data_IF_209374232335
#
_entry.id   IF_209374232335
#
_cell.length_a   1.000
_cell.length_b   1.000
_cell.length_c   1.000
_cell.angle_alpha   90.00
_cell.angle_beta   90.00
_cell.angle_gamma   90.00
#
_symmetry.space_group_name_H-M   'P 1'
#
loop_
_entity.id
_entity.type
_entity.pdbx_description
1 polymer ?
#
# COMPACT_ATOMS: atom_id res chain seq x y z
N UNK A 1 38.82 -15.83 3.83
CA UNK A 1 38.30 -14.56 4.46
C UNK A 1 37.71 -14.64 5.87
N UNK A 2 36.61 -16.00 5.56
CA UNK A 2 36.03 -16.52 6.95
C UNK A 2 37.41 -16.93 8.27
N UNK A 3 38.32 -17.73 7.68
CA UNK A 3 39.21 -17.64 8.76
C UNK A 3 39.52 -17.01 9.89
N UNK A 4 40.11 -15.53 8.78
CA UNK A 4 40.54 -14.34 10.01
C UNK A 4 39.24 -13.94 10.73
N UNK A 5 37.93 -13.57 10.11
CA UNK A 5 37.47 -13.26 11.16
C UNK A 5 36.58 -14.00 12.28
N UNK A 6 37.32 -15.79 12.10
CA UNK A 6 36.96 -16.54 12.87
C UNK A 6 38.31 -16.26 14.04
N UNK A 7 39.43 -16.36 13.55
CA UNK A 7 40.05 -15.74 14.51
C UNK A 7 40.11 -14.23 15.47
N UNK A 8 39.83 -13.69 14.66
CA UNK A 8 39.25 -11.97 15.38
C UNK A 8 38.19 -12.46 16.48
N UNK A 9 37.46 -13.08 16.08
CA UNK A 9 35.75 -13.68 17.08
C UNK A 9 36.33 -14.18 18.12
N UNK A 10 37.22 -15.10 17.92
CA UNK A 10 37.97 -15.48 19.09
C UNK A 10 38.94 -14.89 20.28
N UNK A 11 39.47 -14.28 19.23
CA UNK A 11 40.46 -13.56 20.37
C UNK A 11 40.03 -12.30 20.98
N UNK A 12 38.90 -11.86 20.48
CA UNK A 12 37.70 -11.16 21.16
C UNK A 12 37.19 -11.74 22.14
N UNK A 13 36.53 -13.03 21.97
CA UNK A 13 36.34 -14.03 22.62
C UNK A 13 37.00 -14.12 24.49
N UNK A 14 38.38 -14.41 23.49
CA UNK A 14 39.56 -14.57 25.06
C UNK A 14 39.70 -13.82 25.67
N UNK A 15 39.66 -12.21 25.06
CA UNK A 15 40.18 -10.98 25.50
C UNK A 15 38.82 -10.76 26.73
N UNK A 16 37.65 -10.73 25.80
CA UNK A 16 36.60 -10.80 27.28
C UNK A 16 36.60 -11.50 28.23
N UNK A 17 36.55 -12.85 28.12
CA UNK A 17 36.84 -13.73 28.96
C UNK A 17 38.09 -13.37 30.37
N UNK A 18 39.43 -13.08 29.49
CA UNK A 18 40.30 -12.54 30.42
C UNK A 18 39.94 -11.18 31.16
N UNK A 19 39.06 -10.16 30.89
CA UNK A 19 39.18 -9.16 31.01
C UNK A 19 37.71 -9.39 32.23
N UNK A 20 36.97 -10.87 32.25
CA UNK A 20 36.15 -10.88 33.06
C UNK A 20 36.80 -12.25 34.18
N UNK A 21 37.80 -12.94 34.01
CA UNK A 21 38.64 -13.51 34.78
C UNK A 21 39.98 -12.93 35.35
N UNK A 22 39.94 -11.50 35.48
CA UNK A 22 40.96 -10.45 35.75
C UNK A 22 40.79 -10.93 37.07
N UNK A 23 42.31 -10.38 38.05
CA UNK A 23 42.17 -10.60 39.17
C UNK A 23 41.25 -9.32 40.08
N UNK A 24 41.30 -8.19 39.41
CA UNK A 24 39.80 -7.26 39.27
C UNK A 24 38.68 -7.71 40.11
N UNK A 25 38.29 -8.95 39.09
CA UNK A 25 37.04 -9.20 39.27
C UNK A 25 36.71 -10.40 40.76
N UNK A 26 37.70 -10.67 41.56
CA UNK A 26 37.55 -11.38 43.16
C UNK A 26 38.20 -9.89 44.21
N UNK A 27 36.98 -9.27 43.76
CA UNK A 27 36.89 -8.10 44.72
C UNK A 27 36.28 -8.95 46.11
N UNK A 28 36.83 -9.20 47.19
CA UNK A 28 36.41 -9.73 48.44
C UNK A 28 36.27 -8.14 49.43
N UNK A 29 34.84 -8.02 49.10
CA UNK A 29 34.22 -6.94 50.08
C UNK A 29 33.74 -7.82 51.77
N UNK A 30 34.10 -7.81 52.84
CA UNK A 30 32.98 -8.01 53.70
C UNK A 30 33.22 -9.89 53.41
N UNK A 31 34.64 -10.53 53.05
CA UNK A 31 34.58 -11.80 53.05
C UNK A 31 34.13 -12.63 52.57
N UNK A 32 33.29 -12.26 51.20
CA UNK A 32 32.07 -13.09 50.61
C UNK A 32 32.73 -12.70 48.98
N UNK A 33 32.63 -14.33 48.62
CA UNK A 33 33.48 -14.24 46.87
C UNK A 33 32.36 -13.39 46.21
N UNK A 34 32.08 -12.55 45.73
CA UNK A 34 31.18 -11.99 44.35
C UNK A 34 32.20 -12.55 42.76
N UNK A 35 31.28 -13.22 42.48
CA UNK A 35 31.67 -13.78 40.98
C UNK A 35 31.52 -12.46 40.31
N UNK A 36 32.64 -12.52 38.96
CA UNK A 36 32.21 -11.67 37.89
C UNK A 36 30.57 -11.22 37.63
N UNK A 37 29.90 -12.17 37.37
CA UNK A 37 28.31 -12.09 36.76
C UNK A 37 27.85 -11.47 38.00
N UNK A 38 27.91 -11.68 39.37
CA UNK A 38 27.27 -10.35 39.90
C UNK A 38 27.50 -8.79 39.94
N UNK A 39 28.92 -8.39 39.62
CA UNK A 39 29.65 -6.90 39.47
C UNK A 39 28.53 -6.71 37.92
N UNK A 40 28.74 -7.33 37.07
CA UNK A 40 27.67 -7.15 35.73
C UNK A 40 26.38 -7.21 36.11
N UNK A 41 25.05 -7.68 36.52
CA UNK A 41 23.97 -7.83 37.46
C UNK A 41 24.11 -6.14 38.19
N UNK A 42 24.93 -6.02 39.12
CA UNK A 42 24.70 -4.69 40.14
C UNK A 42 24.91 -3.34 38.83
N UNK A 43 25.74 -3.45 38.04
CA UNK A 43 26.40 -2.47 36.77
C UNK A 43 25.15 -1.94 36.04
N UNK A 44 24.66 -3.45 35.78
CA UNK A 44 23.21 -3.29 34.89
C UNK A 44 21.62 -2.84 35.31
N UNK A 45 21.99 -3.51 36.71
CA UNK A 45 20.63 -2.61 37.40
C UNK A 45 20.81 -0.89 37.87
N UNK A 46 22.01 -0.60 37.94
CA UNK A 46 22.61 0.88 37.84
C UNK A 46 22.13 1.94 37.21
N UNK A 47 22.48 0.89 35.41
CA UNK A 47 22.16 1.74 34.20
C UNK A 47 20.74 1.77 33.81
N UNK A 48 19.93 0.60 34.54
CA UNK A 48 18.24 1.02 34.16
C UNK A 48 17.64 1.27 35.36
N UNK A 49 18.15 1.43 36.97
CA UNK A 49 17.87 2.41 37.48
C UNK A 49 18.15 3.99 37.16
N UNK A 50 19.34 3.92 36.41
CA UNK A 50 19.74 5.34 36.17
C UNK A 50 18.61 5.79 34.57
N UNK A 51 18.64 4.86 34.08
CA UNK A 51 17.42 5.44 32.57
C UNK A 51 15.85 5.51 33.10
N UNK A 52 15.44 4.76 34.43
CA UNK A 52 14.67 4.87 34.69
C UNK A 52 14.50 6.56 36.08
N UNK A 53 15.48 6.84 35.95
CA UNK A 53 15.66 7.86 36.88
C UNK A 53 15.62 8.88 35.89
N UNK A 54 16.12 8.87 34.78
CA UNK A 54 15.96 9.56 33.59
C UNK A 54 14.47 10.37 33.42
N UNK A 55 14.20 11.68 33.59
CA UNK A 55 13.22 11.67 33.69
C UNK A 55 12.28 12.29 31.73
N UNK A 56 11.61 11.28 31.44
CA UNK A 56 11.35 11.51 29.96
C UNK A 56 11.19 13.11 29.68
N UNK A 57 11.81 13.41 28.29
CA UNK A 57 11.62 14.82 27.92
C UNK A 57 10.23 15.04 27.67
N UNK A 58 9.94 16.31 28.66
CA UNK A 58 8.52 17.07 28.51
C UNK A 58 8.51 18.22 27.83
N UNK A 59 8.12 18.08 26.89
CA UNK A 59 7.99 19.67 25.98
C UNK A 59 8.08 20.87 26.89
N UNK A 60 8.51 22.04 26.96
CA UNK A 60 8.22 23.07 27.88
C UNK A 60 6.76 23.70 27.56
N UNK A 61 6.09 23.45 27.96
CA UNK A 61 5.02 24.50 28.34
C UNK A 61 4.37 26.03 28.07
N UNK A 62 5.95 26.40 27.84
CA UNK A 62 5.69 28.08 27.25
C UNK A 62 5.16 27.80 25.42
N UNK A 63 4.85 28.89 25.27
CA UNK A 63 4.84 29.06 23.90
C UNK A 63 6.04 29.21 22.92
N UNK A 64 6.83 28.48 22.03
CA UNK A 64 8.25 29.21 21.46
C UNK A 64 8.35 30.19 21.22
N UNK A 65 9.23 30.40 21.20
CA UNK A 65 10.17 31.59 20.73
C UNK A 65 9.91 31.66 19.02
N UNK A 66 9.85 32.64 18.18
CA UNK A 66 10.42 32.38 17.26
C UNK A 66 11.41 32.18 16.36
N UNK A 67 12.33 32.21 17.08
CA UNK A 67 13.63 31.20 17.03
C UNK A 67 13.82 30.46 17.39
N UNK A 68 13.75 30.04 18.07
CA UNK A 68 13.26 28.22 18.42
C UNK A 68 12.20 27.34 17.61
N UNK A 69 11.52 28.05 17.17
CA UNK A 69 10.40 27.40 16.00
C UNK A 69 11.36 27.15 14.44
N UNK A 70 12.06 28.26 14.15
CA UNK A 70 12.88 28.02 12.87
C UNK A 70 13.91 26.84 13.17
N UNK A 71 14.52 26.94 14.01
CA UNK A 71 15.46 25.91 14.53
C UNK A 71 15.25 24.62 14.20
N UNK A 72 13.62 24.13 14.89
CA UNK A 72 13.34 23.43 14.92
C UNK A 72 12.71 22.55 13.69
N UNK A 73 12.28 23.75 12.24
CA UNK A 73 11.90 23.79 11.15
C UNK A 73 13.32 23.46 10.41
N UNK A 74 14.31 23.83 10.92
CA UNK A 74 15.13 24.03 10.14
C UNK A 74 16.17 22.11 10.57
N UNK A 75 16.14 21.75 11.82
CA UNK A 75 16.64 20.54 12.29
C UNK A 75 15.07 19.56 11.72
N UNK A 76 14.30 19.87 10.82
CA UNK A 76 13.08 18.66 10.85
C UNK A 76 13.07 18.37 9.66
N UNK A 77 13.48 16.68 9.30
CA UNK A 77 13.53 16.42 7.91
C UNK A 77 12.43 15.05 7.95
N UNK A 78 11.34 15.46 7.59
CA UNK A 78 10.53 14.56 7.06
C UNK A 78 10.71 12.98 6.89
N UNK A 79 10.47 11.85 7.69
CA UNK A 79 10.26 10.73 6.82
C UNK A 79 9.93 10.40 5.70
N UNK A 80 10.66 9.71 5.17
CA UNK A 80 10.33 9.34 4.11
C UNK A 80 8.83 8.36 3.90
N UNK A 81 8.02 9.18 2.88
CA UNK A 81 6.27 8.18 3.10
C UNK A 81 6.72 6.86 2.15
N UNK A 82 7.85 6.93 1.13
CA UNK A 82 8.16 6.07 0.68
C UNK A 82 9.15 4.80 1.69
N UNK A 83 8.97 3.60 1.34
CA UNK A 83 10.41 2.66 1.74
C UNK A 83 11.73 2.62 0.56
N UNK A 84 12.61 3.18 1.17
CA UNK A 84 13.99 2.96 -0.01
C UNK A 84 14.08 2.33 -0.97
N UNK A 85 14.56 2.76 -1.84
CA UNK A 85 13.91 2.12 -3.66
C UNK A 85 15.11 1.51 -3.54
N UNK A 86 14.80 -0.18 -3.95
CA UNK A 86 15.63 -0.75 -4.18
C UNK A 86 16.33 -1.11 -5.54
N UNK A 87 17.62 -1.63 -5.92
CA UNK A 87 18.23 -1.69 -7.67
C UNK A 87 16.82 -2.44 -8.04
N UNK A 88 16.21 -3.68 -7.55
CA UNK A 88 14.98 -4.37 -8.03
C UNK A 88 14.02 -3.71 -8.69
N UNK A 89 13.74 -2.61 -7.53
CA UNK A 89 12.00 -1.52 -7.82
C UNK A 89 12.44 -0.51 -8.94
N UNK A 90 14.16 -0.43 -9.69
CA UNK A 90 14.41 0.11 -10.83
C UNK A 90 14.07 -0.59 -12.19
N UNK A 91 13.36 -0.61 -12.91
CA UNK A 91 12.51 -0.37 -14.07
C UNK A 91 12.31 0.20 -14.56
N UNK A 92 12.88 0.75 -15.96
CA UNK A 92 12.51 1.95 -16.96
C UNK A 92 11.44 1.12 -17.83
N UNK A 93 10.58 1.67 -17.98
CA UNK A 93 8.98 1.07 -18.70
C UNK A 93 9.86 1.62 -20.23
N UNK A 94 9.48 0.63 -21.80
CA UNK A 94 10.07 1.41 -22.96
C UNK A 94 9.10 2.31 -23.23
N UNK A 95 9.86 3.20 -24.11
CA UNK A 95 8.83 4.55 -24.67
C UNK A 95 8.50 4.18 -25.77
N UNK A 96 7.08 4.58 -26.50
CA UNK A 96 6.51 4.05 -27.42
C UNK A 96 7.04 5.01 -28.47
N UNK A 97 7.50 5.07 -29.63
CA UNK A 97 7.35 6.36 -30.77
C UNK A 97 6.28 6.13 -30.83
N UNK A 98 5.23 5.24 -31.76
CA UNK A 98 4.01 5.36 -31.94
C UNK A 98 2.69 5.10 -30.83
N UNK A 99 2.06 5.20 -31.77
CA UNK A 99 0.44 4.74 -31.41
C UNK A 99 0.68 3.30 -30.86
N UNK A 100 -0.02 2.91 -29.66
CA UNK A 100 0.15 1.93 -29.17
C UNK A 100 -0.68 0.37 -29.59
N UNK A 101 -0.65 0.61 -30.94
CA UNK A 101 -1.50 -0.53 -31.52
C UNK A 101 -0.49 -1.79 -31.58
N UNK A 102 -0.87 -2.57 -32.72
CA UNK A 102 -0.48 -4.20 -33.02
C UNK A 102 0.83 -4.18 -33.43
N UNK A 103 1.47 -3.26 -34.14
CA UNK A 103 2.80 -2.51 -34.16
C UNK A 103 3.37 -1.71 -33.67
N UNK A 104 4.38 -1.22 -33.00
CA UNK A 104 4.56 -0.11 -32.55
C UNK A 104 5.78 0.01 -32.44
N UNK A 105 6.98 1.32 -32.62
CA UNK A 105 8.12 1.33 -32.26
C UNK A 105 8.96 1.95 -30.81
N UNK A 106 9.80 1.01 -30.56
CA UNK A 106 10.62 0.64 -29.25
C UNK A 106 11.92 1.23 -30.25
N UNK A 107 12.85 2.48 -29.59
CA UNK A 107 13.98 2.64 -29.88
C UNK A 107 14.63 2.30 -31.40
N UNK A 108 13.43 3.01 -32.18
CA UNK A 108 13.56 2.87 -33.86
C UNK A 108 13.16 1.80 -34.39
N UNK A 109 12.83 0.99 -33.65
CA UNK A 109 12.62 -0.57 -34.07
C UNK A 109 11.19 -0.87 -34.02
N UNK A 110 10.85 -1.67 -35.57
CA UNK A 110 9.61 -1.82 -34.97
C UNK A 110 9.51 -3.75 -34.51
N UNK A 111 8.38 -3.51 -33.82
CA UNK A 111 7.83 -4.30 -33.20
C UNK A 111 6.44 -4.91 -32.89
N UNK A 112 5.69 -6.35 -32.20
CA UNK A 112 4.96 -6.44 -32.33
C UNK A 112 4.28 -6.64 -30.97
N UNK A 113 3.13 -5.74 -30.97
CA UNK A 113 2.61 -5.55 -29.13
C UNK A 113 2.03 -6.72 -28.65
N UNK A 114 2.49 -7.46 -27.95
CA UNK A 114 1.87 -8.64 -27.19
C UNK A 114 1.31 -7.97 -25.73
N UNK A 115 1.85 -6.82 -24.83
CA UNK A 115 1.78 -6.31 -24.30
C UNK A 115 0.87 -5.61 -23.44
N UNK A 116 0.29 -4.71 -24.41
CA UNK A 116 -1.25 -3.80 -24.14
C UNK A 116 -2.64 -4.65 -24.39
N UNK A 117 -3.29 -4.26 -23.32
CA UNK A 117 -4.80 -4.89 -23.22
C UNK A 117 -5.48 -4.28 -24.60
N UNK A 118 -5.77 -4.34 -25.94
CA UNK A 118 -5.91 -3.75 -26.86
C UNK A 118 -6.59 -4.87 -27.87
N UNK A 119 -7.38 -5.66 -27.03
CA UNK A 119 -7.95 -6.90 -27.45
C UNK A 119 -8.89 -7.12 -28.92
N UNK A 120 -9.49 -5.58 -28.71
CA UNK A 120 -10.09 -5.27 -29.98
C UNK A 120 -9.58 -4.88 -30.89
N UNK A 121 -8.49 -4.33 -30.95
CA UNK A 121 -7.57 -3.71 -32.11
C UNK A 121 -8.51 -2.14 -32.50
N UNK A 122 -8.96 -1.23 -31.26
CA UNK A 122 -9.58 -0.33 -31.17
C UNK A 122 -8.17 0.79 -31.26
N UNK A 123 -7.30 0.49 -30.72
CA UNK A 123 -6.18 1.90 -31.07
C UNK A 123 -5.66 2.07 -32.19
N UNK A 124 -6.00 3.32 -32.76
CA UNK A 124 -5.37 3.62 -33.84
C UNK A 124 -6.59 3.51 -34.68
N UNK A 125 -7.82 2.87 -34.90
CA UNK A 125 -8.51 2.84 -35.49
C UNK A 125 -9.63 4.18 -36.29
N UNK A 126 -9.10 4.55 -37.50
CA UNK A 126 -9.41 5.90 -38.28
C UNK A 126 -10.95 6.06 -38.02
N UNK A 127 -11.65 5.79 -37.76
CA UNK A 127 -13.50 6.07 -37.18
C UNK A 127 -13.25 6.55 -35.97
N UNK A 128 -12.66 6.17 -35.09
CA UNK A 128 -12.25 6.79 -33.68
C UNK A 128 -11.49 7.62 -33.91
N UNK A 129 -10.37 8.19 -34.38
CA UNK A 129 -9.38 9.37 -34.75
C UNK A 129 -10.46 10.62 -34.97
N UNK A 130 -11.61 10.00 -36.22
CA UNK A 130 -12.03 11.19 -36.42
C UNK A 130 -13.23 11.70 -35.83
N UNK A 131 -13.51 10.55 -34.73
CA UNK A 131 -14.55 11.09 -33.73
C UNK A 131 -14.03 11.69 -32.72
N UNK A 132 -13.01 11.27 -32.13
CA UNK A 132 -12.37 12.21 -31.29
C UNK A 132 -12.14 13.57 -31.91
N UNK A 133 -11.74 13.72 -32.84
CA UNK A 133 -11.56 14.58 -33.47
C UNK A 133 -12.59 16.10 -33.78
N UNK A 134 -13.66 15.33 -34.52
CA UNK A 134 -15.01 16.13 -34.21
C UNK A 134 -15.74 16.70 -32.82
N UNK A 135 -15.51 15.49 -31.23
CA UNK A 135 -15.51 15.98 -30.32
C UNK A 135 -14.97 17.33 -29.80
N UNK A 136 -13.19 17.07 -30.42
CA UNK A 136 -12.30 17.98 -29.60
C UNK A 136 -12.71 19.86 -30.50
N UNK A 137 -13.14 19.40 -31.92
CA UNK A 137 -13.88 20.69 -32.08
C UNK A 137 -15.12 21.08 -31.82
N UNK A 138 -15.77 20.35 -30.97
CA UNK A 138 -17.21 20.63 -30.29
C UNK A 138 -17.08 21.18 -29.42
N UNK A 139 -16.21 20.65 -28.60
CA UNK A 139 -16.46 20.49 -26.86
C UNK A 139 -14.90 20.91 -26.36
N UNK A 140 -14.57 21.58 -27.21
CA UNK A 140 -12.78 21.20 -26.49
C UNK A 140 -12.30 19.86 -25.80
N UNK A 141 -11.05 20.76 -24.50
CA UNK A 141 -10.15 19.39 -24.46
C UNK A 141 -10.52 18.75 -22.96
N UNK A 142 -11.74 19.68 -22.27
CA UNK A 142 -12.06 19.39 -20.86
C UNK A 142 -13.55 19.78 -20.55
N UNK A 143 -14.25 19.36 -19.54
CA UNK A 143 -15.23 20.03 -19.21
C UNK A 143 -15.05 20.90 -17.84
N UNK A 144 -13.45 21.02 -17.39
CA UNK A 144 -12.62 21.95 -16.70
C UNK A 144 -13.71 22.25 -14.67
N UNK A 145 -14.50 21.23 -14.17
CA UNK A 145 -15.43 21.15 -13.61
C UNK A 145 -15.45 19.78 -13.27
N UNK A 146 -16.02 19.58 -12.01
CA UNK A 146 -16.93 18.31 -11.30
C UNK A 146 -18.19 17.86 -11.99
N UNK A 147 -18.87 16.54 -12.05
CA UNK A 147 -19.63 16.26 -12.64
C UNK A 147 -20.98 16.69 -11.42
N UNK A 148 -20.96 17.53 -10.86
CA UNK A 148 -21.74 17.59 -9.61
C UNK A 148 -22.17 19.15 -9.56
N UNK A 149 -21.10 19.98 -10.56
CA UNK A 149 -21.43 21.08 -10.43
C UNK A 149 -21.81 22.10 -12.03
N UNK A 150 -20.32 22.31 -12.13
CA UNK A 150 -20.70 22.97 -13.62
C UNK A 150 -19.62 21.97 -15.53
N UNK A 151 -19.51 20.43 -14.81
CA UNK A 151 -18.46 19.58 -15.51
C UNK A 151 -19.17 18.46 -16.00
N UNK A 152 -20.39 18.85 -16.36
CA UNK A 152 -21.37 17.86 -16.93
C UNK A 152 -21.66 18.05 -18.49
N UNK A 153 -21.03 17.44 -19.18
CA UNK A 153 -21.71 18.11 -21.15
C UNK A 153 -22.71 16.95 -21.52
N UNK A 154 -23.31 17.14 -22.46
CA UNK A 154 -24.32 16.39 -23.04
C UNK A 154 -23.15 15.01 -23.55
N UNK A 155 -22.47 14.88 -24.14
CA UNK A 155 -21.59 13.74 -24.65
C UNK A 155 -21.77 12.77 -23.27
N UNK A 156 -21.22 13.08 -22.20
CA UNK A 156 -21.29 12.15 -21.31
C UNK A 156 -22.59 11.82 -20.82
N UNK A 157 -23.61 12.38 -20.59
CA UNK A 157 -24.98 11.59 -20.51
C UNK A 157 -25.66 10.72 -21.78
N UNK A 158 -25.00 11.07 -23.03
CA UNK A 158 -25.26 10.04 -24.28
C UNK A 158 -24.71 8.53 -23.84
N UNK A 159 -23.11 8.94 -23.60
CA UNK A 159 -22.20 7.53 -22.86
C UNK A 159 -22.84 7.19 -22.42
N UNK A 160 -22.86 7.60 -21.58
CA UNK A 160 -23.65 7.31 -20.26
C UNK A 160 -24.99 5.99 -20.74
N UNK A 161 -25.84 6.73 -21.48
CA UNK A 161 -27.52 6.15 -21.73
C UNK A 161 -26.94 4.43 -22.72
N UNK A 162 -26.08 5.15 -23.18
CA UNK A 162 -25.76 4.25 -24.50
C UNK A 162 -24.92 2.88 -23.75
N UNK A 163 -23.38 3.53 -22.93
CA UNK A 163 -23.58 2.15 -22.05
C UNK A 163 -24.34 1.29 -21.48
N UNK A 164 -25.39 2.02 -20.17
CA UNK A 164 -26.20 1.25 -20.26
C UNK A 164 -27.69 0.69 -20.85
N UNK A 165 -27.57 1.01 -22.17
CA UNK A 165 -28.42 0.34 -23.27
C UNK A 165 -27.94 -0.84 -23.47
N UNK A 166 -26.49 -0.81 -23.46
CA UNK A 166 -25.78 -1.74 -24.22
C UNK A 166 -25.38 -3.57 -23.82
N UNK A 167 -25.09 -2.52 -21.82
CA UNK A 167 -25.28 -3.22 -20.52
C UNK A 167 -26.39 -3.97 -20.43
N UNK A 168 -27.47 -3.64 -20.93
CA UNK A 168 -29.00 -4.04 -19.93
C UNK A 168 -29.24 -3.67 -18.51
N UNK A 169 -28.46 -2.36 -18.15
CA UNK A 169 -28.94 -1.88 -16.66
C UNK A 169 -29.27 -0.75 -16.95
N UNK A 170 -30.51 -0.40 -15.72
CA UNK A 170 -31.37 0.60 -15.75
C UNK A 170 -30.24 2.49 -15.44
N UNK A 171 -29.15 2.07 -15.51
CA UNK A 171 -28.44 3.21 -15.55
C UNK A 171 -26.87 3.10 -16.09
N UNK A 172 -25.82 4.32 -15.86
CA UNK A 172 -24.49 3.60 -15.32
C UNK A 172 -23.85 5.50 -15.22
N UNK A 173 -22.72 5.02 -14.92
CA UNK A 173 -21.77 6.43 -14.78
C UNK A 173 -20.57 6.41 -14.95
N UNK A 174 -19.88 7.77 -15.65
CA UNK A 174 -19.10 7.94 -16.31
C UNK A 174 -17.84 8.50 -15.32
N UNK A 175 -16.24 7.50 -15.11
CA UNK A 175 -15.66 8.01 -14.59
C UNK A 175 -13.96 8.16 -15.46
N UNK A 176 -13.57 8.73 -15.33
CA UNK A 176 -12.21 9.28 -15.94
C UNK A 176 -11.50 8.15 -15.82
N UNK A 177 -11.43 7.10 -15.27
CA UNK A 177 -10.12 6.02 -14.59
C UNK A 177 -10.72 4.80 -14.20
N UNK A 178 -10.34 3.74 -14.60
CA UNK A 178 -10.88 2.55 -13.97
C UNK A 178 -10.59 2.01 -12.19
N UNK A 179 -9.25 2.42 -12.04
CA UNK A 179 -9.29 2.39 -10.71
C UNK A 179 -9.39 3.53 -9.60
N UNK A 180 -10.35 4.39 -10.01
CA UNK A 180 -11.06 5.85 -10.02
C UNK A 180 -12.30 5.44 -9.11
N UNK A 181 -12.75 4.32 -10.41
CA UNK A 181 -14.19 3.88 -10.10
C UNK A 181 -14.26 2.87 -9.38
N UNK A 182 -13.25 2.02 -8.87
CA UNK A 182 -13.36 1.04 -7.91
C UNK A 182 -13.12 1.60 -6.43
N UNK A 183 -12.05 2.58 -6.49
CA UNK A 183 -11.85 3.19 -5.02
C UNK A 183 -13.26 4.05 -4.96
N UNK A 184 -14.33 4.63 -5.59
CA UNK A 184 -15.15 5.21 -5.04
C UNK A 184 -16.26 4.59 -5.07
N UNK A 185 -16.73 3.42 -5.73
CA UNK A 185 -17.98 2.49 -5.58
C UNK A 185 -17.84 1.49 -4.58
N UNK A 186 -17.22 1.26 -4.10
CA UNK A 186 -16.63 0.21 -3.37
C UNK A 186 -17.18 0.44 -1.64
N UNK A 187 -16.48 1.71 -1.38
CA UNK A 187 -16.65 2.49 -0.19
C UNK A 187 -17.94 3.12 0.02
N UNK A 188 -18.57 2.93 -1.25
CA UNK A 188 -19.92 4.20 -1.38
C UNK A 188 -21.51 3.04 -0.73
N UNK A 189 -20.84 1.66 -1.18
CA UNK A 189 -21.73 0.93 -0.62
C UNK A 189 -21.76 -0.16 0.39
N UNK A 190 -20.32 -0.28 0.84
CA UNK A 190 -19.97 -0.58 1.76
C UNK A 190 -18.89 0.12 2.83
N UNK A 191 -19.35 -0.25 4.17
CA UNK A 191 -19.12 0.47 5.55
C UNK A 191 -18.57 0.26 6.42
N UNK A 192 -18.08 0.63 7.69
CA UNK A 192 -17.53 -0.11 8.64
C UNK A 192 -18.28 -0.80 9.68
N UNK A 193 -18.67 -2.00 9.64
CA UNK A 193 -19.37 -2.70 10.22
C UNK A 193 -20.03 -4.09 9.47
N UNK A 194 -19.95 -3.82 7.49
CA UNK A 194 -20.32 -4.81 7.46
C UNK A 194 -18.97 -5.69 6.90
N UNK A 195 -19.88 -6.94 6.48
CA UNK A 195 -18.53 -7.95 5.84
C UNK A 195 -18.63 -8.28 3.89
N UNK A 196 -17.57 -7.99 3.91
CA UNK A 196 -17.20 -8.40 2.33
C UNK A 196 -16.78 -9.84 2.53
N UNK A 197 -16.85 -10.59 1.49
CA UNK A 197 -16.22 -11.90 1.24
C UNK A 197 -16.20 -12.17 -0.50
N UNK A 198 -14.67 -11.66 -0.82
CA UNK A 198 -14.20 -11.23 -1.55
C UNK A 198 -13.30 -12.46 -2.25
N UNK A 199 -13.33 -13.38 -3.86
CA UNK A 199 -11.87 -13.85 -4.12
C UNK A 199 -10.54 -13.29 -4.05
N UNK A 200 -10.00 -14.06 -3.63
CA UNK A 200 -8.32 -13.87 -3.18
C UNK A 200 -7.36 -13.62 -4.48
N UNK A 201 -8.04 -14.15 -5.63
CA UNK A 201 -6.90 -13.69 -7.43
C UNK A 201 -7.93 -12.09 -7.71
N UNK A 202 -8.47 -11.22 -7.03
CA UNK A 202 -9.30 -9.96 -7.29
C UNK A 202 -8.31 -8.81 -7.68
N UNK A 203 -8.21 -8.02 -9.14
CA UNK A 203 -6.52 -7.08 -9.43
C UNK A 203 -7.27 -5.94 -8.03
N UNK A 204 -5.87 -5.61 -7.85
CA UNK A 204 -5.32 -5.04 -6.89
C UNK A 204 -5.84 -3.83 -6.54
N UNK A 205 -6.85 -3.47 -7.77
CA UNK A 205 -7.49 -1.95 -8.13
C UNK A 205 -8.64 -2.40 -6.64
N UNK A 206 -9.53 -3.52 -6.70
CA UNK A 206 -10.66 -3.79 -6.11
C UNK A 206 -10.12 -4.10 -4.44
N UNK A 207 -8.64 -4.81 -4.26
CA UNK A 207 -8.25 -5.06 -3.08
C UNK A 207 -8.29 -3.50 -2.32
N UNK A 208 -7.46 -2.16 -2.59
CA UNK A 208 -7.59 -0.90 -2.15
C UNK A 208 -9.17 -0.53 -2.37
N UNK A 209 -9.86 -0.61 -2.69
CA UNK A 209 -11.31 -0.26 -2.74
C UNK A 209 -11.98 -1.02 -1.33
N UNK A 210 -11.30 -2.05 -1.46
CA UNK A 210 -11.96 -3.25 -0.09
C UNK A 210 -11.49 -2.28 1.13
N UNK A 211 -9.82 -2.14 0.93
CA UNK A 211 -8.99 -1.11 1.99
C UNK A 211 -9.92 0.12 2.31
N UNK A 212 -10.21 0.47 1.45
CA UNK A 212 -10.75 2.05 2.10
C UNK A 212 -12.00 2.02 2.43
N UNK A 213 -13.04 0.81 2.11
CA UNK A 213 -14.30 0.15 2.85
C UNK A 213 -14.36 0.66 4.33
N UNK A 214 -12.72 0.62 4.89
CA UNK A 214 -13.02 -0.45 6.37
C UNK A 214 -14.06 -1.01 6.73
N UNK A 215 -15.17 -2.08 5.96
CA UNK A 215 -15.35 -3.37 6.20
C UNK A 215 -14.14 -4.28 6.47
N UNK A 216 -15.00 -5.45 7.11
CA UNK A 216 -14.34 -6.13 7.60
C UNK A 216 -14.28 -7.46 6.03
N UNK A 217 -13.29 -7.26 5.59
CA UNK A 217 -12.84 -8.26 4.40
C UNK A 217 -12.88 -10.03 4.79
N UNK A 218 -13.09 -10.65 4.24
CA UNK A 218 -13.05 -12.05 4.32
C UNK A 218 -12.86 -13.19 3.13
N UNK A 219 -11.52 -13.53 2.92
CA UNK A 219 -11.80 -14.15 1.15
C UNK A 219 -11.88 -15.66 1.25
N UNK A 220 -12.22 -15.99 -0.07
CA UNK A 220 -12.38 -17.36 -0.33
C UNK A 220 -11.19 -17.48 -0.99
N UNK A 221 -11.12 -19.00 -1.57
CA UNK A 221 -10.49 -19.37 -2.96
C UNK A 221 -10.43 -19.18 -3.97
N UNK A 222 -9.61 -18.40 -4.69
CA UNK A 222 -9.66 -18.40 -6.28
C UNK A 222 -10.60 -18.97 -7.06
N UNK A 223 -11.56 -18.65 -7.78
CA UNK A 223 -12.25 -19.87 -8.57
C UNK A 223 -13.15 -20.99 -7.70
N UNK A 224 -13.20 -20.63 -6.69
CA UNK A 224 -13.40 -22.08 -5.83
C UNK A 224 -14.66 -21.72 -4.54
N UNK A 225 -15.82 -22.72 -5.36
CA UNK A 225 -17.33 -22.54 -4.94
C UNK A 225 -17.17 -23.19 -3.77
N UNK A 226 -16.56 -24.15 -3.24
CA UNK A 226 -16.89 -24.80 -1.85
C UNK A 226 -15.95 -24.05 -0.78
N UNK A 227 -14.91 -23.76 -1.67
CA UNK A 227 -14.62 -22.26 -0.44
C UNK A 227 -15.41 -21.33 -0.16
N UNK A 228 -16.01 -20.93 -0.85
CA UNK A 228 -17.19 -19.56 -0.68
C UNK A 228 -18.07 -20.30 -0.01
N UNK A 229 -18.84 -21.21 -0.25
CA UNK A 229 -19.56 -21.66 0.87
C UNK A 229 -19.36 -21.97 2.36
N UNK A 230 -18.29 -22.99 2.39
CA UNK A 230 -17.47 -22.80 3.37
C UNK A 230 -17.43 -21.64 4.47
N UNK A 231 -17.14 -20.68 3.27
CA UNK A 231 -16.65 -18.99 4.29
C UNK A 231 -18.12 -18.34 4.84
N UNK A 232 -18.75 -18.35 3.98
CA UNK A 232 -20.21 -18.16 3.75
C UNK A 232 -20.72 -18.61 5.01
N UNK A 233 -20.73 -20.27 5.28
CA UNK A 233 -21.70 -20.99 6.22
C UNK A 233 -20.82 -20.42 7.89
N UNK A 234 -19.11 -20.02 7.72
CA UNK A 234 -18.66 -19.62 9.07
C UNK A 234 -19.13 -18.34 9.06
N UNK A 235 -19.26 -17.42 8.80
CA UNK A 235 -19.83 -16.06 8.69
C UNK A 235 -21.36 -15.94 9.44
N UNK A 236 -22.12 -16.72 8.71
CA UNK A 236 -23.65 -17.19 9.47
C UNK A 236 -23.63 -17.64 10.38
N UNK A 237 -22.59 -18.54 10.91
CA UNK A 237 -23.08 -19.31 12.15
C UNK A 237 -22.15 -18.55 13.57
N UNK A 238 -21.20 -17.64 12.86
CA UNK A 238 -20.32 -16.74 13.84
C UNK A 238 -21.26 -14.85 14.17
N UNK A 239 -21.97 -15.26 13.40
CA UNK A 239 -23.41 -13.27 13.10
C UNK A 239 -24.60 -14.15 13.25
N UNK A 240 -25.13 -15.33 13.99
CA UNK A 240 -26.47 -15.37 14.44
C UNK A 240 -27.38 -14.39 14.86
N UNK A 241 -26.72 -13.44 16.01
CA UNK A 241 -27.61 -12.43 16.36
C UNK A 241 -27.55 -10.67 15.60
N UNK A 242 -26.63 -10.36 14.66
CA UNK A 242 -26.53 -9.71 13.94
C UNK A 242 -27.96 -9.59 13.06
N UNK A 243 -28.78 -8.55 13.70
CA UNK A 243 -30.18 -8.38 13.15
C UNK A 243 -29.77 -7.26 11.94
N UNK A 244 -28.86 -6.98 11.90
CA UNK A 244 -29.05 -5.53 10.61
C UNK A 244 -27.20 -5.47 10.01
N UNK A 245 -26.67 -7.12 9.69
CA UNK A 245 -25.44 -7.20 8.91
C UNK A 245 -25.55 -7.10 7.45
N UNK A 246 -25.31 -5.70 6.83
CA UNK A 246 -24.71 -6.47 5.11
C UNK A 246 -23.77 -6.96 4.97
N UNK A 247 -23.71 -7.61 3.97
CA UNK A 247 -22.69 -8.77 3.74
C UNK A 247 -22.92 -8.84 2.07
N UNK A 248 -21.57 -8.54 1.61
CA UNK A 248 -21.36 -8.65 0.29
C UNK A 248 -20.62 -9.47 -0.67
N UNK A 249 -20.62 -9.93 -1.65
CA UNK A 249 -19.53 -10.56 -3.02
C UNK A 249 -19.12 -9.72 -3.86
N UNK A 250 -17.83 -10.20 -3.89
CA UNK A 250 -17.08 -9.24 -4.74
C UNK A 250 -16.27 -10.13 -5.37
N UNK A 251 -16.11 -10.31 -6.50
CA UNK A 251 -15.87 -11.17 -7.58
C UNK A 251 -15.54 -10.40 -8.94
N UNK A 252 -14.67 -10.59 -9.81
CA UNK A 252 -13.91 -9.89 -11.02
C UNK A 252 -14.75 -10.74 -12.32
N UNK A 253 -14.73 -10.07 -13.12
CA UNK A 253 -15.55 -10.54 -14.50
C UNK A 253 -14.15 -11.33 -14.71
N UNK A 254 -12.93 -10.43 -15.60
CA UNK A 254 -11.81 -11.29 -16.10
C UNK A 254 -10.94 -10.66 -15.08
N UNK A 255 -10.20 -11.78 -14.52
CA UNK A 255 -8.79 -11.48 -13.36
C UNK A 255 -7.89 -11.27 -14.62
N UNK A 256 -7.22 -10.30 -14.30
CA UNK A 256 -5.95 -9.99 -14.83
C UNK A 256 -4.65 -9.95 -13.60
#
# INVERSE_FOLDING_TARGET
>A
MELAALNLVNATLNWITFALDAPSARAVVFGVHIGGHLFVEVLLLVVILFLLSQKSYKPPKRPLTEKEIDELCDEWVPESLIPPITQEMLSEPPVLESAAGLHTIIDGKEVVNFASANYLGFVGHDKLLESCTSALEKYGVGSCGPRGFYGTIDVHLDCEARIAKFLGTHDSILYSYGLSTLFSAIPCFCKKGDIIVVDEGVHWGIQNGLYLSRSTIVYFKHNDMESLEKTLEKITAQNKRAKKLRRYIVVESVYQ
#
